data_IF_111746900323
#
_entry.id   IF_111746900323
#
_cell.length_a   1.000
_cell.length_b   1.000
_cell.length_c   1.000
_cell.angle_alpha   90.00
_cell.angle_beta   90.00
_cell.angle_gamma   90.00
#
_symmetry.space_group_name_H-M   'P 1'
#
loop_
_entity.id
_entity.type
_entity.pdbx_description
1 polymer ?
#
# COMPACT_ATOMS: atom_id res chain seq x y z
N UNK A 1 -3.82 10.24 28.86
CA UNK A 1 -3.98 9.33 28.39
C UNK A 1 -4.69 9.33 26.96
N UNK A 2 -3.52 8.84 26.00
CA UNK A 2 -3.49 9.28 24.60
C UNK A 2 -4.85 8.33 24.33
N UNK A 3 -6.43 8.92 23.24
CA UNK A 3 -6.99 7.72 22.70
C UNK A 3 -6.81 7.31 21.64
N UNK A 4 -6.26 6.09 21.56
CA UNK A 4 -5.78 5.56 20.55
C UNK A 4 -7.42 5.16 19.64
N UNK A 5 -7.50 5.69 18.31
CA UNK A 5 -8.86 5.32 17.54
C UNK A 5 -8.85 3.87 17.66
N UNK A 6 -9.97 3.39 18.02
CA UNK A 6 -10.20 2.12 18.01
C UNK A 6 -10.13 1.80 16.33
N UNK A 7 -9.43 0.63 16.46
CA UNK A 7 -9.17 -0.27 14.60
C UNK A 7 -10.66 -0.20 14.20
N UNK A 8 -10.79 0.22 13.13
CA UNK A 8 -12.31 -0.13 11.85
C UNK A 8 -12.18 -1.26 11.79
N UNK A 9 -11.20 -2.43 12.36
CA UNK A 9 -11.31 -3.92 12.56
C UNK A 9 -11.62 -4.34 13.69
N UNK A 10 -12.60 -5.56 13.90
CA UNK A 10 -12.17 -6.04 15.18
C UNK A 10 -10.89 -6.56 15.24
N UNK A 11 -10.43 -6.27 16.42
CA UNK A 11 -8.82 -6.99 17.06
C UNK A 11 -8.98 -8.37 16.39
N UNK A 12 -8.28 -8.75 15.65
CA UNK A 12 -8.00 -10.47 15.13
C UNK A 12 -6.95 -10.72 16.11
N UNK A 13 -6.27 -10.07 17.21
CA UNK A 13 -4.71 -10.74 17.86
C UNK A 13 -5.70 -11.66 18.66
N UNK A 14 -6.57 -11.68 19.54
CA UNK A 14 -7.46 -12.56 20.63
C UNK A 14 -7.69 -14.00 19.51
N UNK A 15 -8.21 -13.76 18.47
CA UNK A 15 -8.80 -14.76 17.78
C UNK A 15 -7.31 -15.67 17.50
N UNK A 16 -6.45 -15.10 16.48
CA UNK A 16 -5.28 -15.93 16.61
C UNK A 16 -4.62 -16.40 17.75
N UNK A 17 -4.41 -15.42 18.65
CA UNK A 17 -3.80 -16.20 20.23
C UNK A 17 -4.43 -17.35 20.54
N UNK A 18 -5.53 -17.54 20.77
CA UNK A 18 -6.74 -18.61 20.55
C UNK A 18 -5.96 -19.28 19.80
N UNK A 19 -6.10 -19.40 18.82
CA UNK A 19 -5.88 -20.92 17.76
C UNK A 19 -3.91 -21.13 18.03
N UNK A 20 -3.86 -20.43 18.17
CA UNK A 20 -2.05 -20.56 18.46
C UNK A 20 -1.42 -21.46 19.96
N UNK A 21 -2.05 -20.68 20.82
CA UNK A 21 -2.54 -21.42 22.25
C UNK A 21 -2.87 -22.92 22.10
N UNK A 22 -4.17 -23.16 21.25
CA UNK A 22 -4.71 -24.14 20.71
C UNK A 22 -3.50 -25.12 20.47
N UNK A 23 -2.74 -24.71 19.16
CA UNK A 23 -1.74 -25.40 18.45
C UNK A 23 -0.75 -25.69 19.75
N UNK A 24 -0.50 -24.78 20.50
CA UNK A 24 0.69 -25.64 21.55
C UNK A 24 0.26 -26.43 22.56
N UNK A 25 -0.63 -26.32 22.97
CA UNK A 25 -1.58 -27.12 23.73
C UNK A 25 -1.45 -28.52 23.23
N UNK A 26 -1.86 -28.44 22.11
CA UNK A 26 -1.89 -29.89 20.96
C UNK A 26 -0.46 -30.44 21.31
N UNK A 27 0.58 -29.43 20.92
CA UNK A 27 2.27 -30.21 21.24
C UNK A 27 2.32 -30.53 22.53
N UNK A 28 1.79 -30.41 23.46
CA UNK A 28 2.54 -29.98 24.90
C UNK A 28 1.72 -31.54 25.37
N UNK A 29 0.48 -31.86 24.69
CA UNK A 29 -0.57 -33.26 24.51
C UNK A 29 0.19 -34.35 23.81
N UNK A 30 1.46 -34.27 22.99
CA UNK A 30 2.42 -35.20 22.90
C UNK A 30 2.10 -35.32 21.23
N UNK A 31 1.12 -34.51 20.20
CA UNK A 31 0.76 -34.66 19.09
C UNK A 31 1.77 -34.36 18.22
N UNK A 32 1.98 -34.62 16.86
CA UNK A 32 3.15 -34.20 15.93
C UNK A 32 2.51 -33.46 15.59
N UNK A 33 3.50 -32.18 15.36
CA UNK A 33 3.52 -30.77 14.27
C UNK A 33 2.46 -30.54 13.55
N UNK A 34 2.52 -31.97 12.05
CA UNK A 34 1.39 -32.18 11.72
C UNK A 34 0.41 -32.30 11.83
N UNK A 35 -0.06 -33.23 13.03
CA UNK A 35 -1.17 -33.56 13.28
C UNK A 35 -1.62 -32.59 14.27
N UNK A 36 -1.14 -31.63 14.90
CA UNK A 36 -1.21 -30.06 15.40
C UNK A 36 -2.57 -29.00 14.33
N UNK A 37 -1.21 -29.17 13.29
CA UNK A 37 -2.23 -28.45 12.14
C UNK A 37 -3.23 -28.62 11.46
N UNK A 38 -3.20 -30.24 11.64
CA UNK A 38 -4.74 -31.13 11.12
C UNK A 38 -5.79 -30.56 11.80
N UNK A 39 -5.56 -30.66 13.29
CA UNK A 39 -6.80 -30.11 14.15
C UNK A 39 -7.08 -28.91 14.08
N UNK A 40 -6.16 -28.03 13.70
CA UNK A 40 -6.31 -26.70 13.07
C UNK A 40 -7.26 -26.29 12.37
N UNK A 41 -7.27 -27.20 11.15
CA UNK A 41 -8.35 -26.95 9.73
C UNK A 41 -8.87 -27.25 10.55
N UNK A 42 -9.65 -28.98 11.01
CA UNK A 42 -11.01 -29.01 11.40
C UNK A 42 -11.31 -28.11 12.36
N UNK A 43 -10.69 -27.67 13.38
CA UNK A 43 -11.31 -25.98 13.92
C UNK A 43 -12.34 -24.98 13.06
N UNK A 44 -11.72 -24.61 11.54
CA UNK A 44 -12.20 -23.84 10.98
C UNK A 44 -12.85 -24.21 10.13
N UNK A 45 -12.96 -26.01 10.03
CA UNK A 45 -13.85 -26.46 9.30
C UNK A 45 -15.26 -26.67 10.04
N UNK A 46 -14.84 -26.72 11.47
CA UNK A 46 -16.02 -26.29 12.52
C UNK A 46 -17.17 -25.45 12.31
N UNK A 47 -16.13 -24.25 12.25
CA UNK A 47 -16.45 -22.49 12.36
C UNK A 47 -17.32 -22.60 11.23
N UNK A 48 -16.50 -22.68 9.58
CA UNK A 48 -17.30 -22.91 8.57
C UNK A 48 -18.30 -23.05 8.39
N UNK A 49 -18.38 -25.16 9.44
CA UNK A 49 -20.01 -25.38 8.93
C UNK A 49 -20.98 -24.58 9.86
N UNK A 50 -20.95 -24.38 11.34
CA UNK A 50 -21.41 -23.65 11.75
C UNK A 50 -22.41 -22.67 11.04
N UNK A 51 -21.46 -21.05 9.97
CA UNK A 51 -21.53 -20.27 9.77
C UNK A 51 -22.90 -21.03 8.73
N UNK A 52 -22.31 -22.24 7.57
CA UNK A 52 -23.36 -22.79 6.92
C UNK A 52 -24.89 -23.23 7.91
N UNK A 53 -24.85 -23.78 8.82
CA UNK A 53 -26.57 -23.42 10.15
C UNK A 53 -27.03 -22.46 10.48
N UNK A 54 -26.20 -21.24 10.48
CA UNK A 54 -26.60 -20.00 10.66
C UNK A 54 -26.99 -19.26 9.12
N UNK A 55 -26.52 -19.48 8.23
CA UNK A 55 -27.41 -19.32 6.90
C UNK A 55 -28.29 -19.92 6.16
N UNK A 56 -28.56 -21.25 6.74
CA UNK A 56 -29.95 -21.66 6.50
C UNK A 56 -31.02 -21.12 7.43
N UNK A 57 -31.04 -20.49 8.30
CA UNK A 57 -31.73 -19.68 9.45
C UNK A 57 -32.21 -18.05 8.58
N UNK A 58 -30.95 -17.63 8.05
CA UNK A 58 -31.16 -16.39 7.41
C UNK A 58 -31.74 -16.62 6.35
N UNK A 59 -32.73 -15.06 5.50
CA UNK A 59 -33.69 -14.84 4.52
C UNK A 59 -32.67 -14.04 3.80
N UNK A 60 -31.62 -12.73 4.56
CA UNK A 60 -30.85 -11.28 3.63
C UNK A 60 -29.70 -11.96 4.57
N UNK A 61 -28.53 -11.15 3.55
CA UNK A 61 -27.38 -11.47 3.79
C UNK A 61 -26.52 -9.86 3.00
N UNK A 62 -25.55 -9.14 3.85
CA UNK A 62 -25.29 -8.17 3.45
C UNK A 62 -23.74 -8.57 2.21
N UNK A 63 -23.95 -7.75 1.17
CA UNK A 63 -22.38 -7.50 0.43
C UNK A 63 -21.12 -7.83 1.26
N UNK A 64 -20.73 -7.18 2.42
CA UNK A 64 -19.78 -7.17 3.07
C UNK A 64 -19.83 -8.64 3.87
N UNK A 65 -20.88 -9.27 4.35
CA UNK A 65 -20.68 -10.19 4.72
C UNK A 65 -20.61 -11.35 3.96
N UNK A 66 -21.44 -11.32 3.14
CA UNK A 66 -21.07 -11.84 1.60
C UNK A 66 -19.36 -12.37 1.45
N UNK A 67 -18.91 -10.93 1.54
CA UNK A 67 -17.27 -10.77 1.11
C UNK A 67 -16.32 -11.89 2.12
N UNK A 68 -16.92 -11.81 3.38
CA UNK A 68 -16.37 -12.28 4.87
C UNK A 68 -16.11 -13.91 4.82
N UNK A 69 -17.22 -14.17 4.49
CA UNK A 69 -17.48 -15.47 4.63
C UNK A 69 -16.74 -16.18 3.45
N UNK A 70 -17.06 -15.43 2.25
CA UNK A 70 -16.15 -16.07 1.10
C UNK A 70 -14.51 -16.16 0.82
N UNK A 71 -13.62 -15.01 1.81
CA UNK A 71 -12.56 -15.29 2.67
C UNK A 71 -12.37 -16.48 3.54
N UNK A 72 -13.41 -16.57 4.42
CA UNK A 72 -13.06 -17.56 5.32
C UNK A 72 -13.50 -19.28 4.51
N UNK A 73 -13.99 -19.19 3.70
CA UNK A 73 -14.16 -20.36 2.30
C UNK A 73 -12.95 -20.49 2.39
N UNK A 74 -12.24 -19.32 1.32
CA UNK A 74 -10.76 -19.67 0.77
C UNK A 74 -9.73 -20.27 1.64
N UNK A 75 -10.09 -19.24 3.14
CA UNK A 75 -8.70 -19.70 3.88
C UNK A 75 -8.56 -21.08 4.43
N UNK A 76 -9.76 -21.15 4.83
CA UNK A 76 -10.04 -23.00 4.76
C UNK A 76 -10.03 -24.09 3.60
N UNK A 77 -10.00 -23.77 2.15
CA UNK A 77 -9.78 -24.44 1.24
C UNK A 77 -8.13 -24.00 1.08
N UNK A 78 -7.53 -23.28 1.23
CA UNK A 78 -6.10 -22.98 1.07
C UNK A 78 -5.68 -23.58 2.22
N UNK A 79 -5.83 -24.02 3.60
CA UNK A 79 -5.34 -24.52 4.57
C UNK A 79 -5.29 -25.77 4.68
N UNK A 80 -6.84 -27.04 4.47
CA UNK A 80 -6.81 -28.05 3.72
C UNK A 80 -5.91 -28.10 2.58
N UNK A 81 -5.74 -27.77 1.21
CA UNK A 81 -4.58 -28.11 0.72
C UNK A 81 -3.09 -27.88 0.56
N UNK A 82 -2.88 -27.15 1.77
CA UNK A 82 -1.16 -27.43 1.99
C UNK A 82 -1.11 -28.40 3.18
N UNK A 83 -1.99 -28.87 3.70
CA UNK A 83 -2.28 -30.52 4.66
C UNK A 83 -2.24 -31.30 4.13
N UNK A 84 -2.56 -31.41 2.48
CA UNK A 84 -2.51 -32.52 1.71
C UNK A 84 -1.34 -33.07 1.40
N UNK A 85 -0.78 -31.44 1.05
CA UNK A 85 0.88 -31.73 0.54
C UNK A 85 1.95 -31.91 1.25
N UNK A 86 1.64 -31.46 2.72
CA UNK A 86 2.51 -31.68 3.86
C UNK A 86 2.64 -33.10 4.18
N UNK A 87 0.89 -34.07 4.01
CA UNK A 87 0.22 -35.04 4.47
C UNK A 87 0.97 -36.31 3.51
N UNK A 88 0.99 -35.96 2.11
CA UNK A 88 1.73 -37.11 1.37
C UNK A 88 3.09 -37.16 1.53
N UNK A 89 4.08 -36.17 2.47
CA UNK A 89 4.90 -36.84 2.53
C UNK A 89 5.32 -37.40 3.97
N UNK A 90 4.10 -37.51 4.91
CA UNK A 90 3.90 -37.85 6.26
C UNK A 90 3.20 -38.78 6.47
N UNK A 91 3.27 -40.08 6.96
CA UNK A 91 1.91 -40.85 7.23
C UNK A 91 1.54 -41.32 8.05
N UNK A 92 1.13 -40.10 8.78
CA UNK A 92 0.77 -39.60 10.78
C UNK A 92 0.13 -38.37 9.91
N UNK A 93 -0.54 -38.29 9.26
CA UNK A 93 -2.06 -37.15 9.21
C UNK A 93 -3.33 -37.75 9.64
N UNK A 94 -3.86 -36.89 10.37
CA UNK A 94 -5.35 -37.14 10.92
C UNK A 94 -6.35 -36.87 9.66
N UNK A 95 -5.70 -36.40 8.85
CA UNK A 95 -7.03 -36.03 7.83
C UNK A 95 -6.94 -36.96 6.78
N UNK A 96 -8.26 -37.24 6.74
CA UNK A 96 -8.80 -38.62 6.12
C UNK A 96 -9.37 -37.77 4.61
N UNK A 97 -9.21 -38.94 3.69
CA UNK A 97 -10.04 -38.26 2.41
C UNK A 97 -11.28 -38.34 2.27
N UNK A 98 -11.91 -38.62 3.07
CA UNK A 98 -13.66 -38.19 3.72
C UNK A 98 -13.58 -37.12 4.72
N UNK A 99 -12.40 -36.46 4.95
CA UNK A 99 -12.86 -35.23 6.04
C UNK A 99 -12.31 -34.32 4.71
N UNK A 100 -11.12 -34.19 3.73
CA UNK A 100 -11.40 -33.56 2.63
C UNK A 100 -12.59 -33.45 1.93
N UNK A 101 -13.22 -34.79 1.17
CA UNK A 101 -13.94 -34.26 0.78
C UNK A 101 -15.19 -33.59 1.30
N UNK A 102 -15.67 -33.80 2.81
CA UNK A 102 -16.62 -32.98 3.34
C UNK A 102 -16.57 -31.96 3.48
N UNK A 103 -14.97 -31.22 3.69
CA UNK A 103 -14.60 -29.94 3.86
C UNK A 103 -15.08 -29.16 2.28
N UNK A 104 -14.45 -30.02 1.33
CA UNK A 104 -15.19 -29.67 -0.22
C UNK A 104 -16.89 -29.38 -0.40
N UNK A 105 -17.64 -30.43 0.20
CA UNK A 105 -18.92 -30.58 0.37
C UNK A 105 -19.75 -29.20 0.95
N UNK A 106 -18.79 -28.82 2.38
CA UNK A 106 -19.23 -27.84 2.92
C UNK A 106 -19.14 -26.68 2.00
N UNK A 107 -17.69 -26.56 1.29
CA UNK A 107 -17.58 -24.99 1.16
C UNK A 107 -18.53 -24.65 -0.20
N UNK A 108 -18.94 -25.86 -0.74
CA UNK A 108 -19.75 -25.75 -2.00
C UNK A 108 -20.76 -25.08 -1.96
N UNK A 109 -21.68 -25.96 -0.66
CA UNK A 109 -23.08 -25.49 -0.16
C UNK A 109 -22.97 -24.28 0.62
N UNK A 110 -22.17 -23.87 0.88
CA UNK A 110 -21.88 -22.17 1.52
C UNK A 110 -22.43 -21.42 0.29
N UNK A 111 -20.99 -21.22 -0.65
CA UNK A 111 -21.14 -20.60 -1.84
C UNK A 111 -22.25 -20.60 -2.62
N UNK A 112 -23.25 -21.95 -2.63
CA UNK A 112 -24.19 -22.21 -3.18
C UNK A 112 -25.13 -21.23 -2.82
N UNK A 113 -25.58 -21.33 -1.49
CA UNK A 113 -26.50 -20.78 -0.39
C UNK A 113 -25.87 -19.34 -0.46
N UNK A 114 -25.29 -18.36 -0.18
CA UNK A 114 -24.75 -17.26 -0.28
C UNK A 114 -24.86 -16.82 -1.92
N UNK A 115 -24.51 -17.35 -2.89
CA UNK A 115 -25.51 -17.13 -4.39
C UNK A 115 -27.19 -16.93 -4.40
N UNK A 116 -27.52 -18.09 -3.64
CA UNK A 116 -28.74 -18.12 -3.81
C UNK A 116 -29.75 -16.85 -2.93
N UNK A 117 -28.84 -16.59 -1.36
CA UNK A 117 -29.62 -15.50 -1.04
C UNK A 117 -29.26 -14.25 -1.86
N UNK A 118 -27.93 -14.20 -2.50
CA UNK A 118 -27.93 -12.49 -3.30
C UNK A 118 -28.47 -12.82 -4.04
N UNK A 119 -29.17 -13.69 -5.16
CA UNK A 119 -29.96 -13.78 -6.19
C UNK A 119 -31.57 -13.46 -5.94
N UNK A 120 -31.75 -13.99 -4.72
CA UNK A 120 -33.13 -13.39 -3.86
C UNK A 120 -33.06 -12.36 -4.12
N UNK A 121 -32.52 -11.73 -3.68
CA UNK A 121 -32.17 -9.82 -3.39
C UNK A 121 -32.41 -9.47 -4.73
N UNK A 122 -31.90 -9.52 -5.39
CA UNK A 122 -31.71 -9.14 -6.93
C UNK A 122 -33.14 -9.36 -7.83
N UNK A 123 -33.74 -10.25 -7.68
CA UNK A 123 -34.72 -10.59 -8.21
C UNK A 123 -36.00 -9.70 -7.64
N UNK A 124 -36.10 -9.46 -5.96
CA UNK A 124 -36.79 -8.83 -5.45
C UNK A 124 -36.42 -6.97 -6.06
N UNK A 125 -35.32 -6.87 -6.08
CA UNK A 125 -35.29 -5.41 -6.45
C UNK A 125 -35.89 -4.93 -7.93
N UNK A 126 -35.52 -6.24 -8.76
CA UNK A 126 -35.97 -5.77 -10.00
C UNK A 126 -37.52 -5.23 -10.41
N UNK A 127 -38.29 -5.98 -9.37
CA UNK A 127 -39.75 -5.97 -9.33
C UNK A 127 -39.84 -4.72 -8.29
N UNK A 128 -39.04 -4.25 -7.75
CA UNK A 128 -39.22 -3.04 -6.73
C UNK A 128 -38.56 -1.81 -7.24
N UNK A 129 -38.74 -1.83 -8.40
CA UNK A 129 -37.91 -0.48 -8.95
C UNK A 129 -38.82 0.57 -8.23
N UNK A 130 -38.79 1.00 -7.16
CA UNK A 130 -39.30 2.03 -5.62
C UNK A 130 -38.06 1.86 -4.64
N UNK A 131 -37.40 1.92 -5.32
CA UNK A 131 -35.91 2.22 -3.99
C UNK A 131 -35.81 1.59 -2.95
N UNK A 132 -34.19 1.18 -2.67
CA UNK A 132 -33.11 0.00 -2.09
C UNK A 132 -33.06 0.76 -0.51
N UNK A 133 -33.65 -0.51 0.22
CA UNK A 133 -33.79 0.21 1.58
C UNK A 133 -33.80 0.70 2.78
N UNK A 134 -35.22 1.37 3.06
CA UNK A 134 -35.40 1.82 3.56
C UNK A 134 -36.96 1.12 4.57
N UNK A 135 -37.20 0.89 5.66
CA UNK A 135 -38.57 0.43 5.57
C UNK A 135 -39.30 1.44 5.33
N UNK A 136 -40.91 1.18 5.11
CA UNK A 136 -41.92 1.83 4.53
C UNK A 136 -41.92 2.91 5.41
N UNK A 137 -41.31 4.11 4.59
CA UNK A 137 -41.75 5.91 4.96
C UNK A 137 -42.95 5.53 5.97
N UNK A 138 -42.71 5.67 7.06
CA UNK A 138 -43.90 6.13 7.83
C UNK A 138 -44.39 7.84 8.27
N UNK A 139 -46.02 7.66 7.18
CA UNK A 139 -46.46 8.63 6.80
C UNK A 139 -46.50 9.41 8.29
N UNK A 140 -45.27 10.42 9.04
CA UNK A 140 -45.97 11.38 10.00
C UNK A 140 -46.77 12.40 9.45
N UNK A 141 -47.84 12.45 9.61
CA UNK A 141 -49.15 13.50 8.87
C UNK A 141 -48.03 14.20 10.09
N UNK A 142 -47.97 16.03 9.53
CA UNK A 142 -47.21 17.14 10.17
C UNK A 142 -48.50 17.75 11.36
N UNK A 143 -49.68 17.13 11.42
CA UNK A 143 -51.06 17.11 11.77
C UNK A 143 -51.40 16.49 13.35
N UNK A 144 -50.35 14.95 12.96
CA UNK A 144 -50.67 14.06 14.13
C UNK A 144 -49.05 13.81 15.10
N UNK A 145 -49.80 14.83 15.83
CA UNK A 145 -48.70 15.29 17.23
C UNK A 145 -49.53 13.92 18.25
N UNK A 146 -49.15 12.91 18.10
CA UNK A 146 -49.20 11.92 19.32
C UNK A 146 -49.05 12.50 20.94
N UNK A 147 -50.19 12.92 21.28
CA UNK A 147 -49.50 13.58 22.48
C UNK A 147 -49.17 13.10 24.06
N UNK A 148 -48.39 13.42 24.63
CA UNK A 148 -47.29 12.72 25.46
C UNK A 148 -46.02 11.53 25.12
N UNK A 149 -45.58 11.13 23.51
CA UNK A 149 -44.94 11.25 22.95
C UNK A 149 -43.58 11.14 23.95
N UNK A 150 -43.50 12.71 24.12
CA UNK A 150 -42.10 12.87 24.75
C UNK A 150 -41.91 12.49 26.44
N UNK A 151 -43.18 12.00 26.94
CA UNK A 151 -43.20 11.57 28.68
C UNK A 151 -43.22 9.77 28.83
N UNK A 152 -42.48 9.70 27.50
CA UNK A 152 -42.80 7.77 27.51
C UNK A 152 -41.28 7.55 28.67
N UNK A 153 -41.19 6.96 29.71
CA UNK A 153 -40.34 6.97 30.40
C UNK A 153 -38.88 6.27 30.46
N UNK A 154 -39.34 5.86 29.08
CA UNK A 154 -37.73 5.51 29.04
C UNK A 154 -37.10 6.26 27.57
N UNK A 155 -37.68 7.12 26.66
CA UNK A 155 -37.64 7.89 25.46
C UNK A 155 -36.21 8.95 25.96
N UNK A 156 -36.45 9.56 27.13
CA UNK A 156 -35.31 10.20 27.51
C UNK A 156 -34.05 9.93 27.85
N UNK A 157 -33.69 8.53 27.23
CA UNK A 157 -32.27 8.08 27.27
C UNK A 157 -31.42 8.58 26.17
N UNK A 158 -32.04 8.92 25.13
CA UNK A 158 -31.32 8.82 23.72
C UNK A 158 -31.17 11.09 23.98
N UNK A 159 -32.18 11.56 24.79
CA UNK A 159 -32.66 12.87 24.62
C UNK A 159 -31.21 13.68 25.05
N UNK A 160 -30.17 14.60 24.87
CA UNK A 160 -29.12 15.13 25.24
C UNK A 160 -30.02 16.28 25.67
N UNK A 161 -30.38 16.62 26.35
CA UNK A 161 -30.63 17.90 26.81
C UNK A 161 -29.96 19.12 27.66
N UNK A 162 -28.44 18.71 27.09
CA UNK A 162 -27.32 19.53 27.59
C UNK A 162 -26.61 19.51 26.41
N UNK A 163 -26.06 20.94 26.06
CA UNK A 163 -25.41 21.26 25.25
C UNK A 163 -24.16 20.64 25.33
N UNK A 164 -23.64 19.55 24.25
CA UNK A 164 -22.34 18.49 24.29
C UNK A 164 -21.77 19.91 23.58
N UNK A 165 -21.31 20.80 23.05
CA UNK A 165 -20.82 21.49 22.16
C UNK A 165 -19.45 21.91 23.01
N UNK A 166 -19.37 22.11 24.21
CA UNK A 166 -18.08 22.45 25.57
C UNK A 166 -17.82 21.14 25.36
N UNK A 167 -17.79 19.99 25.20
CA UNK A 167 -17.12 19.08 25.02
C UNK A 167 -16.14 18.99 23.38
N UNK A 168 -16.63 19.79 22.72
CA UNK A 168 -16.16 19.31 21.17
C UNK A 168 -14.69 19.67 21.22
N UNK A 169 -14.10 20.42 22.01
CA UNK A 169 -12.81 21.30 22.38
C UNK A 169 -12.78 22.51 21.10
N UNK A 170 -11.76 23.10 21.48
CA UNK A 170 -11.87 24.82 20.80
C UNK A 170 -11.08 24.02 19.06
N UNK A 171 -11.79 24.89 18.45
CA UNK A 171 -11.98 24.68 16.90
C UNK A 171 -10.12 24.89 16.08
N UNK A 172 -9.77 24.07 15.79
CA UNK A 172 -8.48 23.77 15.42
C UNK A 172 -8.72 24.83 14.07
N UNK A 173 -8.35 26.00 13.97
CA UNK A 173 -7.81 26.33 12.38
C UNK A 173 -7.83 26.19 11.50
N UNK A 174 -8.26 26.03 10.63
CA UNK A 174 -7.49 25.15 9.65
C UNK A 174 -6.48 25.91 8.56
N UNK A 175 -5.31 24.97 8.35
CA UNK A 175 -4.42 25.58 7.67
C UNK A 175 -4.23 25.80 6.47
N UNK A 176 -3.67 27.40 6.55
CA UNK A 176 -3.37 27.83 5.48
C UNK A 176 -3.01 26.65 4.25
N UNK A 177 -3.70 26.99 2.75
CA UNK A 177 -2.89 25.33 2.09
C UNK A 177 -2.07 25.95 0.91
N UNK A 178 -1.17 26.24 0.32
CA UNK A 178 -0.08 26.80 -0.41
C UNK A 178 -0.48 25.60 -1.82
N UNK A 179 -1.06 26.74 -2.61
CA UNK A 179 -1.29 25.86 -4.01
C UNK A 179 0.19 25.12 -4.51
N UNK A 180 0.10 23.60 -4.96
CA UNK A 180 1.25 23.22 -5.22
C UNK A 180 1.00 22.79 -6.81
N UNK A 181 2.22 23.77 -7.53
CA UNK A 181 1.73 23.86 -9.37
C UNK A 181 2.82 22.94 -9.71
N UNK A 182 2.65 21.44 -10.24
CA UNK A 182 3.32 20.91 -10.72
C UNK A 182 3.68 21.03 -11.76
N UNK A 183 2.98 21.97 -12.82
CA UNK A 183 3.81 22.39 -14.16
C UNK A 183 4.55 23.49 -13.88
N UNK A 184 5.09 23.79 -12.81
CA UNK A 184 6.63 24.49 -12.88
C UNK A 184 7.54 23.96 -13.35
N UNK A 185 7.51 22.53 -13.94
CA UNK A 185 8.60 21.60 -14.04
C UNK A 185 8.17 21.90 -15.97
N UNK A 186 9.34 21.64 -16.64
CA UNK A 186 9.36 21.67 -18.08
C UNK A 186 9.16 20.30 -18.40
N UNK A 187 8.56 20.16 -19.72
CA UNK A 187 8.31 18.53 -20.46
C UNK A 187 9.94 18.16 -20.72
N UNK A 188 11.00 19.17 -21.10
CA UNK A 188 12.18 18.55 -21.58
C UNK A 188 13.38 19.83 -20.94
N UNK A 189 13.82 19.45 -20.86
CA UNK A 189 15.63 20.19 -20.00
C UNK A 189 16.53 20.13 -21.56
N UNK A 190 16.86 21.23 -21.85
CA UNK A 190 18.37 21.51 -22.89
C UNK A 190 19.34 22.16 -22.43
N UNK A 191 19.52 22.69 -21.19
CA UNK A 191 20.94 23.19 -20.55
C UNK A 191 20.90 22.77 -19.17
N UNK A 192 22.29 22.01 -18.62
CA UNK A 192 22.46 21.52 -17.27
C UNK A 192 21.99 22.98 -15.96
N UNK A 193 21.46 24.35 -16.84
CA UNK A 193 21.42 24.93 -15.98
C UNK A 193 19.95 25.29 -15.67
N UNK A 194 19.36 24.78 -16.60
CA UNK A 194 17.51 24.51 -16.85
C UNK A 194 17.40 22.95 -15.68
N UNK A 195 18.32 21.80 -15.62
CA UNK A 195 18.09 21.05 -14.95
C UNK A 195 18.45 21.20 -13.79
N UNK A 196 19.84 21.99 -13.31
CA UNK A 196 19.53 22.70 -11.53
C UNK A 196 18.54 23.55 -11.54
N UNK A 197 17.69 24.01 -12.33
CA UNK A 197 16.29 25.20 -12.02
C UNK A 197 15.58 24.12 -11.52
N UNK A 198 15.29 23.17 -12.56
CA UNK A 198 13.89 21.81 -12.68
C UNK A 198 14.18 21.29 -11.15
N UNK A 199 15.33 20.47 -10.85
CA UNK A 199 15.81 19.96 -9.68
C UNK A 199 15.41 20.77 -8.30
N UNK A 200 15.68 22.32 -8.34
CA UNK A 200 14.96 22.80 -7.29
C UNK A 200 13.59 23.00 -6.95
N UNK A 201 13.13 23.24 -8.31
CA UNK A 201 11.64 23.51 -8.50
C UNK A 201 10.51 22.10 -7.77
N UNK A 202 11.59 20.85 -8.24
CA UNK A 202 11.11 19.30 -7.90
C UNK A 202 10.92 19.70 -6.54
N UNK A 203 12.57 19.78 -5.56
CA UNK A 203 12.52 19.86 -4.27
C UNK A 203 11.44 20.65 -3.58
N UNK A 204 10.96 21.48 -4.19
CA UNK A 204 10.38 22.88 -2.96
C UNK A 204 8.82 22.27 -3.32
N UNK A 205 8.91 21.49 -4.41
CA UNK A 205 7.43 20.98 -4.58
C UNK A 205 6.90 19.72 -3.70
N UNK A 206 8.31 18.80 -3.42
CA UNK A 206 8.14 17.85 -2.51
C UNK A 206 8.48 18.30 -1.28
N UNK A 207 8.93 19.14 -0.88
CA UNK A 207 8.92 19.92 0.30
C UNK A 207 7.61 20.66 0.99
N UNK A 208 6.85 20.89 -0.02
CA UNK A 208 5.63 21.66 0.35
C UNK A 208 4.74 20.37 0.60
N UNK A 209 4.43 19.30 -0.71
CA UNK A 209 3.78 18.21 -0.50
C UNK A 209 3.80 17.05 0.96
N UNK A 210 5.23 17.30 1.38
CA UNK A 210 5.51 17.03 2.91
C UNK A 210 5.07 17.55 3.68
N UNK A 211 4.98 19.23 4.13
CA UNK A 211 4.25 19.65 4.89
C UNK A 211 2.76 20.23 4.60
N UNK A 212 2.38 19.52 3.47
CA UNK A 212 0.90 19.73 3.77
C UNK A 212 0.50 18.17 3.33
N UNK A 213 0.99 17.01 3.92
CA UNK A 213 0.74 15.29 3.59
C UNK A 213 -0.67 15.09 4.59
N UNK A 214 -0.88 15.74 5.54
CA UNK A 214 -2.37 15.55 6.00
C UNK A 214 -3.50 16.07 5.70
N UNK A 215 -3.18 17.34 4.69
CA UNK A 215 -4.22 17.99 4.03
C UNK A 215 -4.49 17.47 2.67
N UNK A 216 -3.81 16.99 2.15
CA UNK A 216 -3.50 16.71 0.66
C UNK A 216 -3.60 15.26 0.08
N UNK A 217 -4.26 14.62 -0.12
CA UNK A 217 -4.75 13.36 -0.01
C UNK A 217 -3.92 12.82 -1.64
N UNK A 218 -2.93 11.60 -0.95
CA UNK A 218 -2.46 10.93 -1.77
C UNK A 218 -1.06 11.45 -2.27
N UNK A 219 -0.69 12.54 -1.30
CA UNK A 219 0.22 13.47 -1.46
C UNK A 219 1.86 12.33 -1.41
N UNK A 220 1.60 11.52 -0.82
CA UNK A 220 3.07 10.36 -0.99
C UNK A 220 3.32 9.86 -2.85
N UNK A 221 1.76 9.21 -3.57
CA UNK A 221 1.87 8.78 -4.53
C UNK A 221 2.18 9.94 -5.57
N UNK A 222 2.06 11.44 -5.20
CA UNK A 222 2.20 12.61 -6.07
C UNK A 222 3.60 12.65 -6.26
N UNK A 223 4.59 12.74 -5.12
CA UNK A 223 5.74 13.04 -4.75
C UNK A 223 6.66 12.16 -5.59
N UNK A 224 6.39 10.59 -5.70
CA UNK A 224 6.95 9.81 -6.39
C UNK A 224 6.74 9.72 -8.03
N UNK A 225 5.11 9.92 -8.00
CA UNK A 225 4.92 10.12 -9.52
C UNK A 225 5.99 11.08 -10.44
N UNK A 226 5.88 12.40 -9.20
CA UNK A 226 7.04 13.93 -10.31
C UNK A 226 8.11 13.69 -10.29
N UNK A 227 8.71 12.61 -9.27
CA UNK A 227 10.47 11.99 -9.52
C UNK A 227 10.17 10.85 -10.29
N UNK A 228 9.58 10.58 -10.16
CA UNK A 228 9.62 9.24 -11.45
C UNK A 228 10.12 10.14 -12.74
N UNK A 229 8.81 10.98 -12.78
CA UNK A 229 8.91 11.80 -14.49
C UNK A 229 9.71 12.06 -14.77
N UNK A 230 10.43 13.14 -13.92
CA UNK A 230 11.53 13.72 -13.55
C UNK A 230 12.57 13.05 -14.37
N UNK A 231 13.19 11.69 -13.90
CA UNK A 231 14.15 11.25 -14.44
C UNK A 231 13.75 10.36 -15.29
N UNK A 232 12.39 10.02 -15.74
CA UNK A 232 12.73 9.11 -16.62
C UNK A 232 12.00 9.65 -18.38
N UNK A 233 11.35 10.77 -17.93
CA UNK A 233 10.87 11.94 -19.07
C UNK A 233 11.15 13.19 -19.28
N UNK A 234 11.89 13.82 -18.25
CA UNK A 234 12.16 15.07 -18.66
C UNK A 234 13.69 15.38 -18.22
N UNK A 235 14.80 14.60 -18.14
CA UNK A 235 16.05 14.94 -18.29
C UNK A 235 16.54 13.65 -19.27
N UNK A 236 17.55 13.92 -19.60
CA UNK A 236 18.02 12.79 -21.04
C UNK A 236 18.71 12.39 -19.58
N UNK A 237 18.61 10.72 -19.77
CA UNK A 237 19.77 10.24 -19.49
C UNK A 237 20.82 9.75 -19.81
N UNK A 238 22.31 9.87 -19.29
CA UNK A 238 23.51 9.51 -19.82
C UNK A 238 23.82 8.94 -20.61
N UNK A 239 24.25 8.83 -21.19
CA UNK A 239 25.13 7.77 -22.42
C UNK A 239 26.13 7.00 -21.69
N UNK A 240 26.29 5.57 -21.92
CA UNK A 240 27.56 4.63 -21.18
C UNK A 240 28.59 5.15 -21.46
N UNK A 241 29.92 5.01 -20.71
CA UNK A 241 31.12 5.39 -20.67
C UNK A 241 31.98 4.90 -21.91
N UNK A 242 31.50 3.59 -22.34
CA UNK A 242 32.41 2.98 -23.19
C UNK A 242 31.84 3.25 -24.60
N UNK A 243 30.41 4.03 -24.90
CA UNK A 243 30.01 4.56 -26.19
C UNK A 243 31.17 5.43 -27.17
N UNK A 244 31.30 5.44 -28.42
CA UNK A 244 31.92 5.85 -28.96
C UNK A 244 32.06 7.30 -29.32
N UNK A 245 30.96 7.83 -29.32
CA UNK A 245 30.08 9.15 -29.48
C UNK A 245 29.94 9.44 -28.23
N UNK A 246 30.41 9.25 -27.14
CA UNK A 246 30.42 9.90 -26.01
C UNK A 246 30.38 11.56 -25.46
N UNK A 247 31.08 12.49 -26.17
CA UNK A 247 32.24 13.54 -26.12
C UNK A 247 30.46 14.37 -26.83
N UNK A 248 30.29 14.07 -27.85
CA UNK A 248 29.83 14.96 -28.99
C UNK A 248 28.13 14.51 -28.78
N UNK A 249 27.42 13.36 -28.13
CA UNK A 249 26.19 13.03 -28.44
C UNK A 249 25.40 12.97 -26.95
N UNK A 250 26.29 12.81 -26.32
CA UNK A 250 25.90 12.72 -24.21
C UNK A 250 25.66 14.38 -23.89
N UNK A 251 23.79 14.88 -23.71
CA UNK A 251 23.90 16.21 -22.85
C UNK A 251 24.98 16.21 -21.79
N UNK A 252 25.38 15.11 -20.80
CA UNK A 252 26.18 15.17 -19.38
C UNK A 252 27.47 15.48 -20.21
N UNK A 253 28.25 15.45 -20.92
CA UNK A 253 29.28 15.33 -21.36
C UNK A 253 29.64 16.32 -22.55
N UNK A 254 28.90 16.43 -23.55
CA UNK A 254 29.05 17.66 -24.30
C UNK A 254 29.13 19.15 -24.03
N UNK A 255 27.77 19.30 -22.67
CA UNK A 255 27.93 20.41 -22.15
C UNK A 255 28.92 20.96 -21.05
N UNK A 256 29.88 22.31 -20.75
CA UNK A 256 30.38 22.83 -19.56
C UNK A 256 29.87 22.64 -18.62
N UNK A 257 30.39 22.13 -17.85
CA UNK A 257 29.60 22.45 -16.09
C UNK A 257 30.89 23.41 -15.24
N UNK A 258 30.11 24.09 -14.55
CA UNK A 258 30.47 24.86 -13.41
C UNK A 258 30.52 24.29 -12.22
N UNK A 259 31.76 24.43 -10.99
CA UNK A 259 31.63 23.78 -9.90
C UNK A 259 30.45 23.87 -9.24
N UNK A 260 30.26 25.13 -9.44
CA UNK A 260 28.80 25.16 -8.38
C UNK A 260 27.32 24.94 -8.58
N UNK A 261 27.48 24.59 -9.95
CA UNK A 261 26.12 23.98 -10.71
C UNK A 261 26.43 22.34 -10.74
N UNK A 262 27.64 22.02 -10.48
CA UNK A 262 27.87 20.58 -10.43
C UNK A 262 27.39 20.22 -8.99
N UNK A 263 28.37 20.88 -7.47
CA UNK A 263 28.08 20.41 -6.26
C UNK A 263 26.37 20.62 -5.76
N UNK A 264 25.92 21.75 -6.64
CA UNK A 264 24.50 22.06 -6.32
C UNK A 264 23.33 20.69 -6.64
N UNK A 265 23.60 20.48 -8.11
CA UNK A 265 23.14 19.13 -8.74
C UNK A 265 22.84 17.91 -7.85
N UNK A 266 24.57 17.51 -7.24
CA UNK A 266 24.83 16.39 -6.39
C UNK A 266 23.94 16.48 -5.11
N UNK A 267 23.50 17.86 -4.56
CA UNK A 267 22.97 18.48 -3.44
C UNK A 267 21.74 17.70 -3.53
N UNK A 268 21.15 18.57 -4.91
CA UNK A 268 19.55 18.34 -5.07
C UNK A 268 19.65 16.81 -4.93
N UNK A 269 20.13 16.29 -5.58
CA UNK A 269 19.87 14.61 -6.24
C UNK A 269 19.83 13.65 -5.00
N UNK A 270 20.75 14.69 -3.96
CA UNK A 270 20.40 13.85 -2.49
C UNK A 270 19.08 13.78 -1.82
N UNK A 271 18.77 15.43 -1.94
CA UNK A 271 17.99 15.21 -1.33
C UNK A 271 16.71 15.34 -1.82
N UNK A 272 16.21 14.94 -3.54
CA UNK A 272 15.38 14.15 -4.21
C UNK A 272 15.20 12.91 -3.69
N UNK A 273 16.29 12.33 -3.36
CA UNK A 273 16.82 10.74 -3.03
C UNK A 273 16.16 10.74 -1.52
N UNK A 274 16.13 11.17 -1.19
CA UNK A 274 15.39 11.36 0.62
C UNK A 274 13.93 11.56 0.36
N UNK A 275 13.39 12.56 -0.94
CA UNK A 275 11.87 12.32 -0.16
C UNK A 275 11.71 11.46 -1.41
N UNK A 276 12.36 10.88 -1.89
CA UNK A 276 11.64 9.62 -2.98
C UNK A 276 11.82 8.69 -2.00
N UNK A 277 12.65 8.29 -0.85
CA UNK A 277 12.88 7.03 -0.30
C UNK A 277 11.40 7.44 0.89
N UNK A 278 11.53 8.67 1.44
CA UNK A 278 10.44 8.36 2.13
C UNK A 278 9.33 8.32 1.64
N UNK A 279 9.16 8.46 0.31
CA UNK A 279 7.32 8.65 0.09
C UNK A 279 7.24 7.47 -0.52
N UNK A 280 8.49 6.92 -1.36
CA UNK A 280 8.36 5.01 -1.44
C UNK A 280 7.54 4.06 -0.57
N UNK A 281 8.89 4.30 0.54
CA UNK A 281 8.39 3.51 1.61
C UNK A 281 6.69 3.47 2.27
N UNK A 282 6.67 4.71 2.25
CA UNK A 282 5.29 4.88 2.45
C UNK A 282 4.00 4.20 2.18
N UNK A 283 4.53 4.22 0.85
CA UNK A 283 3.35 3.43 -0.28
C UNK A 283 2.95 2.01 -0.40
N UNK A 284 1.95 1.02 -0.44
CA UNK A 284 1.80 -0.53 -0.62
C UNK A 284 3.25 -0.43 -1.89
N UNK A 285 3.44 -1.92 -1.26
CA UNK A 285 4.25 -2.23 -2.44
C UNK A 285 3.86 -3.23 -3.24
N UNK A 286 3.63 -3.25 -4.37
CA UNK A 286 3.40 -3.95 -5.74
C UNK A 286 4.70 -4.17 -6.33
N UNK A 287 4.68 -5.48 -7.02
CA UNK A 287 5.81 -5.52 -7.87
C UNK A 287 6.46 -4.94 -8.82
N UNK A 288 4.83 -4.17 -9.98
CA UNK A 288 5.32 -2.77 -10.81
C UNK A 288 5.73 -1.81 -9.87
N UNK A 289 5.36 -1.77 -8.65
CA UNK A 289 5.78 -0.38 -7.92
C UNK A 289 7.03 -0.79 -7.72
N UNK A 290 7.42 -1.86 -6.87
CA UNK A 290 9.23 -1.96 -7.06
C UNK A 290 10.30 -2.30 -8.02
N UNK A 291 9.68 -2.56 -8.48
CA UNK A 291 10.25 -2.13 -10.63
C UNK A 291 10.86 -0.56 -10.72
N UNK A 292 9.35 0.03 -10.31
CA UNK A 292 9.91 1.67 -10.76
C UNK A 292 10.43 2.24 -9.35
N UNK A 293 10.49 2.12 -8.25
CA UNK A 293 11.34 2.29 -7.25
C UNK A 293 12.96 2.18 -7.32
N UNK A 294 13.07 0.69 -7.47
CA UNK A 294 14.35 0.82 -7.99
C UNK A 294 14.98 1.27 -9.95
N UNK A 295 14.01 1.05 -10.30
CA UNK A 295 14.37 2.16 -11.75
C UNK A 295 14.62 3.72 -11.83
N UNK A 296 13.93 3.83 -10.63
CA UNK A 296 14.41 5.92 -10.67
C UNK A 296 14.92 5.79 -10.18
N UNK A 297 15.83 4.93 -8.62
CA UNK A 297 16.77 5.20 -7.94
C UNK A 297 17.61 5.32 -8.77
N UNK A 298 18.14 3.81 -9.73
CA UNK A 298 18.93 3.43 -10.43
C UNK A 298 19.34 4.99 -11.82
N UNK A 299 18.21 5.80 -12.25
CA UNK A 299 18.32 6.69 -13.35
C UNK A 299 19.13 7.53 -12.87
N UNK A 300 18.45 8.03 -10.71
CA UNK A 300 19.14 9.22 -10.22
C UNK A 300 20.49 8.76 -9.79
N UNK A 301 20.95 7.45 -9.58
CA UNK A 301 22.21 7.08 -9.71
C UNK A 301 23.33 7.45 -10.48
N UNK A 302 22.90 7.15 -11.95
CA UNK A 302 22.99 7.16 -13.06
C UNK A 302 23.64 8.93 -13.60
N UNK A 303 22.86 9.70 -12.93
CA UNK A 303 22.84 11.25 -13.07
C UNK A 303 23.57 11.46 -12.29
N UNK A 304 23.97 10.97 -11.47
CA UNK A 304 24.73 11.60 -10.41
C UNK A 304 26.16 11.09 -10.90
N UNK A 305 26.38 9.82 -10.82
CA UNK A 305 27.64 9.48 -11.99
C UNK A 305 28.12 9.97 -12.96
N UNK A 306 26.99 10.55 -13.83
CA UNK A 306 27.21 11.16 -14.77
C UNK A 306 28.07 12.40 -14.62
N UNK A 307 26.97 13.36 -14.04
CA UNK A 307 27.69 14.87 -13.51
C UNK A 307 28.77 14.68 -12.42
N UNK A 308 28.81 13.68 -11.75
CA UNK A 308 30.40 13.54 -10.93
C UNK A 308 31.71 13.26 -11.93
N UNK A 309 31.22 12.43 -12.76
CA UNK A 309 32.42 12.57 -14.26
C UNK A 309 32.83 13.94 -15.16
N UNK A 310 31.85 14.16 -14.80
CA UNK A 310 32.02 15.42 -16.01
C UNK A 310 33.36 16.76 -15.31
N UNK A 311 34.42 16.89 -15.47
CA UNK A 311 35.61 17.94 -15.44
C UNK A 311 35.08 18.85 -15.11
N UNK A 312 35.12 19.95 -14.50
CA UNK A 312 34.47 21.64 -14.48
C UNK A 312 35.38 22.31 -14.89
N UNK A 313 34.92 23.59 -15.52
CA UNK A 313 35.47 24.58 -16.05
C UNK A 313 37.08 25.36 -15.00
N UNK A 314 36.29 25.68 -13.98
CA UNK A 314 37.06 26.48 -13.37
C UNK A 314 38.27 26.38 -12.61
N UNK A 315 37.27 25.29 -11.58
CA UNK A 315 38.39 23.93 -10.52
C UNK A 315 37.55 22.72 -10.02
N UNK A 316 38.31 22.11 -10.68
CA UNK A 316 37.93 21.00 -11.06
C UNK A 316 38.13 20.51 -9.60
N UNK A 317 37.10 19.36 -9.12
CA UNK A 317 37.41 18.91 -7.91
C UNK A 317 38.36 17.38 -7.75
N UNK A 318 39.47 17.33 -7.09
CA UNK A 318 40.17 16.11 -7.03
C UNK A 318 39.84 15.01 -7.33
N UNK A 319 38.54 14.96 -6.32
CA UNK A 319 37.38 13.80 -6.24
C UNK A 319 36.57 13.56 -7.64
N UNK A 320 36.38 14.65 -8.46
CA UNK A 320 35.54 13.97 -9.80
C UNK A 320 36.97 13.39 -10.62
N UNK A 321 38.25 14.15 -10.87
CA UNK A 321 38.89 13.76 -11.02
C UNK A 321 39.10 12.20 -10.96
N UNK A 322 39.93 12.33 -9.71
CA UNK A 322 40.07 10.16 -9.06
C UNK A 322 38.89 9.40 -10.02
N UNK A 323 37.39 10.06 -9.47
CA UNK A 323 36.43 9.26 -9.84
C UNK A 323 36.22 8.69 -11.02
N UNK A 324 36.92 9.99 -12.45
CA UNK A 324 36.85 9.63 -13.47
C UNK A 324 38.24 9.44 -13.95
N UNK A 325 38.78 8.51 -13.00
CA UNK A 325 40.31 7.95 -13.55
C UNK A 325 41.72 8.86 -14.33
N UNK A 326 41.17 10.38 -14.25
CA UNK A 326 42.03 11.44 -14.96
C UNK A 326 42.78 12.18 -13.74
N UNK A 327 43.40 11.74 -12.87
CA UNK A 327 43.95 12.40 -11.41
C UNK A 327 45.49 11.89 -11.98
N UNK A 328 45.30 10.30 -12.04
CA UNK A 328 46.63 9.48 -12.04
C UNK A 328 46.64 8.29 -13.09
N UNK A 329 47.59 7.94 -14.34
CA UNK A 329 47.38 7.23 -14.93
C UNK A 329 47.02 5.78 -14.65
N UNK A 330 47.08 5.41 -13.71
CA UNK A 330 47.45 3.83 -13.32
C UNK A 330 45.96 3.33 -12.21
N UNK A 331 45.06 5.18 -12.11
CA UNK A 331 43.84 4.01 -11.34
C UNK A 331 42.75 4.60 -12.28
N UNK A 332 42.02 3.05 -12.52
CA UNK A 332 41.14 3.03 -13.49
C UNK A 332 39.71 3.13 -13.00
N UNK A 333 38.54 4.23 -13.45
CA UNK A 333 37.73 4.89 -13.75
C UNK A 333 36.93 4.00 -12.70
N UNK A 334 36.39 4.66 -11.42
CA UNK A 334 35.30 4.13 -10.68
C UNK A 334 34.06 3.88 -11.55
N UNK A 335 33.36 2.82 -10.68
CA UNK A 335 32.18 2.18 -11.96
C UNK A 335 31.29 1.35 -11.09
N UNK A 336 30.13 1.73 -11.20
CA UNK A 336 28.67 0.82 -10.70
C UNK A 336 28.33 -0.19 -11.01
N UNK A 337 28.99 -1.48 -10.58
CA UNK A 337 28.59 -2.95 -11.12
C UNK A 337 27.66 -3.22 -10.54
N UNK A 338 26.69 -3.96 -10.95
CA UNK A 338 25.50 -4.96 -11.11
C UNK A 338 26.13 -6.06 -10.05
N UNK A 339 27.14 -6.83 -10.04
CA UNK A 339 27.61 -7.95 -9.36
C UNK A 339 26.97 -8.68 -8.62
N UNK A 340 26.44 -8.11 -7.36
CA UNK A 340 25.70 -8.96 -5.93
C UNK A 340 24.09 -8.82 -6.31
N UNK A 341 23.64 -7.63 -7.13
CA UNK A 341 22.77 -7.57 -7.13
C UNK A 341 21.77 -8.50 -8.03
N UNK A 342 22.76 -8.75 -9.23
CA UNK A 342 22.50 -10.07 -9.58
C UNK A 342 22.70 -11.08 -9.39
N UNK A 343 22.97 -11.76 -8.34
CA UNK A 343 23.22 -13.34 -7.35
C UNK A 343 21.94 -13.11 -6.64
N UNK A 344 21.57 -11.82 -6.03
CA UNK A 344 20.60 -11.50 -5.05
C UNK A 344 19.31 -11.84 -5.72
N UNK A 345 19.20 -11.82 -7.14
CA UNK A 345 17.89 -11.65 -7.60
C UNK A 345 17.11 -12.70 -8.57
N UNK A 346 18.51 -13.50 -8.66
CA UNK A 346 18.11 -15.31 -9.31
C UNK A 346 17.64 -16.21 -8.37
#
# INVERSE_FOLDING_TARGET
ETWRTIPKNPDISFCRCVLETLHQILLCAGLSKVQAEDICVLVRWMICRQVFTDLQRITFISSAEAAVIRVACQQLARAAGQQVEIGQLSSESFLTSSNLEAIHKCIKSINTRVSQLRNMVYTTIATAAAAPGAPPQLELDSKDRAPNCSAFPFFGRLRCDVSVETLAGPIQASPILLPVELSLIPDRMSTVTEVALGLRHCVQLCQLLANQASEIRDSYAIRVALIQHIFTSVIPLPLPCNHPQQKELCFWSSQEMRHETQADILQLLHLITRHFSTAAFSLRVTQSFDAARILTMAAVAMVADAVLRVKTIHIPSKFSLHYSGQLDAEVPPFGFEIGNFAAQSE
#
